data_IF_590303246816
#
_entry.id   IF_590303246816
#
_cell.length_a   1.000
_cell.length_b   1.000
_cell.length_c   1.000
_cell.angle_alpha   90.00
_cell.angle_beta   90.00
_cell.angle_gamma   90.00
#
_symmetry.space_group_name_H-M   'P 1'
#
loop_
_entity.id
_entity.type
_entity.pdbx_description
1 polymer ?
#
# COMPACT_ATOMS: atom_id res chain seq x y z
N UNK A 1 16.79 9.77 15.22
CA UNK A 1 15.53 9.59 14.19
C UNK A 1 16.39 9.50 13.12
N UNK A 2 16.57 10.59 12.72
CA UNK A 2 17.42 10.72 11.43
C UNK A 2 18.12 10.48 10.68
N UNK A 3 19.18 10.53 11.56
CA UNK A 3 20.34 9.48 11.05
C UNK A 3 20.77 7.95 11.27
N UNK A 4 18.95 7.12 11.39
CA UNK A 4 18.81 6.03 11.30
C UNK A 4 18.03 5.73 9.96
N UNK A 5 18.07 6.53 9.11
CA UNK A 5 17.68 6.85 7.62
C UNK A 5 15.57 6.51 7.62
N UNK A 6 14.93 7.17 9.10
CA UNK A 6 13.82 6.83 8.67
C UNK A 6 13.21 7.97 8.16
N UNK A 7 12.05 7.31 7.59
CA UNK A 7 10.85 8.53 6.90
C UNK A 7 10.25 9.44 7.22
N UNK A 8 10.44 11.13 6.20
CA UNK A 8 10.29 11.98 7.29
C UNK A 8 8.56 11.62 8.18
N UNK A 9 7.73 10.84 7.34
CA UNK A 9 6.41 10.25 7.92
C UNK A 9 6.35 9.32 8.86
N UNK A 10 7.26 8.82 8.74
CA UNK A 10 7.64 7.29 10.28
C UNK A 10 8.02 8.39 11.58
N UNK A 11 9.00 9.77 11.31
CA UNK A 11 9.07 10.23 11.70
C UNK A 11 8.28 11.06 12.89
N UNK A 12 7.40 11.90 11.95
CA UNK A 12 6.06 12.30 12.57
C UNK A 12 5.26 11.77 13.21
N UNK A 13 4.77 10.27 12.74
CA UNK A 13 4.55 9.43 13.08
C UNK A 13 4.61 9.04 14.06
N UNK A 14 5.44 8.82 14.49
CA UNK A 14 6.09 8.87 15.68
C UNK A 14 6.41 9.55 17.18
N UNK A 15 6.08 11.03 16.88
CA UNK A 15 6.48 11.88 17.64
C UNK A 15 5.02 12.32 18.07
N UNK A 16 3.86 12.00 17.45
CA UNK A 16 2.43 11.63 16.86
C UNK A 16 1.82 11.35 18.73
N UNK A 17 2.55 9.80 17.99
CA UNK A 17 1.91 9.02 19.20
C UNK A 17 2.90 9.44 20.48
N UNK A 18 3.94 9.69 20.75
CA UNK A 18 4.79 10.39 22.24
C UNK A 18 3.82 11.03 22.89
N UNK A 19 3.21 12.40 21.43
CA UNK A 19 2.56 13.18 22.25
C UNK A 19 0.92 13.43 22.75
N UNK A 20 0.64 12.13 22.14
CA UNK A 20 -0.77 11.73 22.20
C UNK A 20 -0.97 11.09 23.91
N UNK A 21 0.51 10.35 24.44
CA UNK A 21 0.67 9.58 25.71
C UNK A 21 1.31 10.56 26.67
N UNK A 22 1.62 11.56 26.52
CA UNK A 22 1.86 12.27 27.06
C UNK A 22 1.16 13.33 27.58
N UNK A 23 0.29 13.93 26.73
CA UNK A 23 -0.89 14.36 26.39
C UNK A 23 -2.20 13.72 27.30
N UNK A 24 -1.80 12.16 27.13
CA UNK A 24 -3.16 11.36 27.97
C UNK A 24 -2.56 11.58 29.35
N UNK A 25 -1.73 11.59 30.19
CA UNK A 25 -0.83 10.97 31.11
C UNK A 25 -0.30 11.94 32.40
N UNK A 26 -0.12 13.59 30.97
CA UNK A 26 0.45 14.58 32.00
C UNK A 26 1.85 14.36 32.45
N UNK A 27 2.02 13.59 32.14
CA UNK A 27 3.66 13.42 32.32
C UNK A 27 4.84 13.43 31.04
N UNK A 28 6.15 14.29 31.83
CA UNK A 28 7.28 13.59 30.92
C UNK A 28 7.50 12.60 29.66
N UNK A 29 7.40 12.52 28.73
CA UNK A 29 7.63 11.10 28.13
C UNK A 29 8.48 10.21 28.57
N UNK A 30 9.89 11.00 28.93
CA UNK A 30 11.49 10.49 29.53
C UNK A 30 10.63 9.56 31.11
N UNK A 31 9.73 10.50 31.71
CA UNK A 31 9.56 9.72 32.58
C UNK A 31 8.48 8.30 32.75
N UNK A 32 7.68 8.14 31.69
CA UNK A 32 7.14 7.09 31.48
C UNK A 32 7.45 5.84 32.43
N UNK A 33 6.59 5.38 33.15
CA UNK A 33 6.35 3.81 33.73
C UNK A 33 5.97 2.99 33.17
N UNK A 34 6.15 1.17 33.79
CA UNK A 34 5.72 -0.04 33.03
C UNK A 34 4.07 0.39 33.04
N UNK A 35 3.98 1.16 34.44
CA UNK A 35 2.50 0.90 34.94
C UNK A 35 1.80 1.85 34.06
N UNK A 36 2.15 3.32 33.56
CA UNK A 36 1.65 4.61 32.88
C UNK A 36 1.03 3.87 31.55
N UNK A 37 2.67 3.24 30.87
CA UNK A 37 2.26 2.37 29.24
C UNK A 37 1.23 1.63 29.55
N UNK A 38 1.38 0.83 30.50
CA UNK A 38 0.22 -0.43 30.51
C UNK A 38 -1.17 0.09 30.44
N UNK A 39 -1.82 1.14 31.21
CA UNK A 39 -3.18 1.67 31.62
C UNK A 39 -3.25 2.38 30.51
N UNK A 40 -2.38 3.19 29.50
CA UNK A 40 -2.67 4.11 28.41
C UNK A 40 -2.98 3.03 27.19
N UNK A 41 -2.28 2.29 26.81
CA UNK A 41 -2.04 0.79 25.93
C UNK A 41 -3.41 0.53 26.42
N UNK A 42 -4.25 0.47 27.55
CA UNK A 42 -5.53 -0.12 27.93
C UNK A 42 -6.59 0.34 27.36
N UNK A 43 -6.24 1.82 26.92
CA UNK A 43 -7.51 2.73 26.56
C UNK A 43 -7.57 2.84 24.71
N UNK A 44 -6.63 2.47 24.52
CA UNK A 44 -6.43 2.10 22.77
C UNK A 44 -7.70 1.24 22.41
N UNK A 45 -8.37 1.46 21.19
CA UNK A 45 -9.15 0.82 20.43
C UNK A 45 -9.40 -0.25 20.04
N UNK A 46 -8.05 -0.72 19.75
CA UNK A 46 -7.63 -2.49 18.44
C UNK A 46 -6.18 -2.97 19.16
N UNK A 47 -6.02 -4.06 19.27
CA UNK A 47 -4.63 -4.98 19.77
C UNK A 47 -3.71 -4.02 18.55
N UNK A 48 -4.19 -4.38 17.33
CA UNK A 48 -3.62 -3.46 16.01
C UNK A 48 -2.49 -2.41 16.54
N UNK A 49 -3.89 -1.07 16.83
CA UNK A 49 -3.14 0.19 17.23
C UNK A 49 -2.35 0.21 18.58
N UNK A 50 -2.71 -0.84 19.53
CA UNK A 50 -2.19 -1.10 20.81
C UNK A 50 -0.30 -1.44 20.57
N UNK A 51 -0.54 -2.82 19.76
CA UNK A 51 1.08 -3.07 19.22
C UNK A 51 1.53 -2.08 18.44
N UNK A 52 0.75 -1.31 17.69
CA UNK A 52 1.82 -0.55 16.89
C UNK A 52 2.61 0.78 17.34
N UNK A 53 1.51 1.08 18.86
CA UNK A 53 1.89 2.33 19.59
C UNK A 53 2.79 1.72 20.68
N UNK A 54 3.10 0.60 21.16
CA UNK A 54 4.07 -0.37 21.64
C UNK A 54 5.32 0.07 20.88
N UNK A 55 5.32 -0.51 19.77
CA UNK A 55 6.43 -0.35 18.95
C UNK A 55 7.41 1.04 18.91
N UNK A 56 6.36 1.63 18.67
CA UNK A 56 6.76 3.62 18.94
C UNK A 56 7.23 3.47 20.65
N UNK A 57 6.97 3.30 21.58
CA UNK A 57 7.17 3.26 22.59
C UNK A 57 8.82 2.78 22.99
N UNK A 58 8.56 1.61 22.51
CA UNK A 58 9.86 0.73 22.59
C UNK A 58 10.93 1.29 22.05
N UNK A 59 10.67 1.90 20.82
CA UNK A 59 11.64 2.43 19.96
C UNK A 59 11.95 4.03 20.78
N UNK A 60 11.01 4.71 20.88
CA UNK A 60 11.76 5.86 22.10
C UNK A 60 12.54 5.17 23.37
N UNK A 61 12.16 4.87 24.01
CA UNK A 61 12.64 3.98 24.97
C UNK A 61 14.07 3.44 25.10
N UNK A 62 14.20 2.36 23.82
CA UNK A 62 15.78 2.16 23.67
C UNK A 62 16.43 3.10 23.16
N UNK A 63 15.95 4.51 22.40
CA UNK A 63 16.75 5.58 22.24
C UNK A 63 17.20 6.09 23.23
N UNK A 64 16.40 6.58 24.07
CA UNK A 64 16.73 7.41 25.83
C UNK A 64 17.66 6.79 26.49
N UNK A 65 17.55 5.28 26.40
CA UNK A 65 19.02 4.46 27.35
C UNK A 65 19.85 4.42 26.46
N UNK A 66 20.02 4.31 25.14
CA UNK A 66 21.12 4.24 24.52
C UNK A 66 22.02 5.86 24.07
N UNK A 67 21.50 7.06 24.47
CA UNK A 67 21.62 8.44 25.03
C UNK A 67 21.62 9.04 26.16
N UNK A 68 21.98 7.89 27.23
CA UNK A 68 22.22 8.23 28.12
C UNK A 68 21.30 9.40 28.93
N UNK A 69 20.29 9.50 28.45
CA UNK A 69 19.10 9.69 28.74
C UNK A 69 18.06 9.23 30.01
N UNK A 70 18.30 8.31 30.28
CA UNK A 70 17.56 6.98 31.51
C UNK A 70 18.60 6.07 31.51
N UNK A 71 18.16 5.61 32.62
CA UNK A 71 19.30 4.15 33.06
C UNK A 71 18.32 2.72 32.60
N UNK A 72 17.29 2.75 32.57
CA UNK A 72 16.19 1.75 31.93
C UNK A 72 15.22 1.76 31.32
N UNK A 73 14.80 0.48 30.38
CA UNK A 73 13.51 0.46 29.43
C UNK A 73 12.54 -0.04 29.94
N UNK A 74 11.64 0.74 30.07
CA UNK A 74 10.46 0.80 30.78
C UNK A 74 9.56 -0.23 30.59
N UNK A 75 9.70 -0.53 28.73
CA UNK A 75 9.08 -0.97 28.13
C UNK A 75 9.14 -2.96 28.02
N UNK A 76 9.99 -3.13 28.76
CA UNK A 76 10.78 -4.33 28.67
C UNK A 76 9.89 -5.13 29.93
N UNK A 77 9.28 -4.67 30.75
CA UNK A 77 8.30 -5.07 31.98
C UNK A 77 6.70 -4.71 31.50
N UNK A 78 6.54 -4.10 30.05
CA UNK A 78 5.19 -4.27 29.22
C UNK A 78 4.99 -5.72 28.12
N UNK A 79 3.84 -6.59 28.82
CA UNK A 79 3.95 -7.18 27.84
C UNK A 79 3.55 -6.76 26.18
N UNK A 80 4.27 -7.06 25.70
CA UNK A 80 3.93 -6.92 23.71
C UNK A 80 2.48 -7.07 23.63
N UNK A 81 1.74 -6.07 23.56
CA UNK A 81 -0.07 -6.19 22.77
C UNK A 81 -0.05 -7.10 21.61
N UNK A 82 -0.47 -8.55 21.31
CA UNK A 82 -1.24 -9.50 20.69
C UNK A 82 -1.68 -8.74 19.33
N UNK A 83 -1.30 -8.63 18.72
CA UNK A 83 -2.17 -8.80 17.67
C UNK A 83 -2.60 -9.89 16.90
N UNK A 84 -4.23 -10.40 16.68
CA UNK A 84 -4.42 -11.43 16.24
C UNK A 84 -4.13 -11.33 14.53
N UNK A 85 -3.69 -12.41 14.20
CA UNK A 85 -3.51 -12.66 12.55
C UNK A 85 -4.67 -12.21 11.87
N UNK A 86 -5.00 -11.30 10.82
CA UNK A 86 -5.83 -10.82 10.49
C UNK A 86 -6.32 -11.15 9.21
N UNK A 87 -6.87 -11.91 8.90
CA UNK A 87 -7.53 -12.70 7.86
C UNK A 87 -7.54 -11.52 6.66
N UNK A 88 -6.62 -11.80 5.49
CA UNK A 88 -7.12 -11.26 4.09
C UNK A 88 -8.29 -10.85 3.80
N UNK A 89 -8.94 -10.11 3.75
CA UNK A 89 -10.61 -9.63 3.14
C UNK A 89 -9.94 -8.77 1.57
N UNK A 90 -9.74 -9.99 0.88
CA UNK A 90 -9.68 -9.46 -0.63
C UNK A 90 -10.89 -8.97 -1.43
N UNK A 91 -11.13 -7.98 -2.34
CA UNK A 91 -12.27 -7.93 -3.24
C UNK A 91 -12.44 -9.16 -3.59
N UNK A 92 -14.26 -9.17 -3.79
CA UNK A 92 -13.68 -10.35 -4.70
C UNK A 92 -14.55 -9.95 -6.03
N UNK A 93 -14.70 -10.70 -7.45
CA UNK A 93 -14.81 -10.56 -8.45
C UNK A 93 -15.97 -10.42 -9.08
N UNK A 94 -16.97 -10.32 -7.81
CA UNK A 94 -17.98 -9.49 -8.32
C UNK A 94 -17.76 -8.42 -7.83
N UNK A 95 -17.46 -8.07 -6.68
CA UNK A 95 -17.61 -6.65 -6.34
C UNK A 95 -16.47 -5.93 -7.04
N UNK A 96 -15.44 -6.27 -7.68
CA UNK A 96 -14.41 -5.34 -8.90
C UNK A 96 -15.28 -5.33 -9.98
N UNK A 97 -15.84 -6.38 -10.32
CA UNK A 97 -17.15 -6.14 -11.48
C UNK A 97 -18.10 -4.68 -11.46
N UNK A 98 -19.06 -5.12 -10.34
CA UNK A 98 -19.71 -3.99 -9.90
C UNK A 98 -19.60 -2.63 -9.98
N UNK A 99 -18.05 -2.45 -9.34
CA UNK A 99 -17.15 -0.98 -9.33
C UNK A 99 -16.80 -0.70 -10.78
N UNK A 100 -16.50 -1.55 -11.64
CA UNK A 100 -16.15 -1.18 -12.64
C UNK A 100 -17.79 -1.09 -13.88
N UNK A 101 -18.45 -1.17 -13.74
CA UNK A 101 -19.77 -1.49 -14.11
C UNK A 101 -20.17 0.07 -14.35
N UNK A 102 -19.86 0.88 -13.04
CA UNK A 102 -20.44 2.09 -12.81
C UNK A 102 -19.63 3.59 -13.97
N UNK A 103 -20.52 4.33 -13.93
CA UNK A 103 -19.91 5.40 -14.77
C UNK A 103 -18.68 6.15 -14.49
N UNK A 104 -17.92 5.53 -13.94
CA UNK A 104 -16.48 6.08 -13.35
C UNK A 104 -15.91 7.29 -14.51
N UNK A 105 -15.33 8.05 -13.67
CA UNK A 105 -14.18 8.81 -14.30
C UNK A 105 -12.93 8.16 -14.79
N UNK A 106 -12.22 8.50 -15.93
CA UNK A 106 -10.97 7.59 -16.22
C UNK A 106 -9.71 7.70 -15.08
N UNK A 107 -9.78 8.95 -14.38
CA UNK A 107 -8.45 8.36 -13.50
C UNK A 107 -9.18 7.82 -12.33
N UNK A 108 -10.41 7.37 -11.72
CA UNK A 108 -10.55 6.21 -10.91
C UNK A 108 -10.95 5.39 -11.31
N UNK A 109 -11.19 4.79 -12.45
CA UNK A 109 -11.06 3.42 -12.88
C UNK A 109 -9.88 3.08 -13.19
N UNK A 110 -9.03 3.72 -13.88
CA UNK A 110 -7.01 3.61 -13.82
C UNK A 110 -6.75 3.05 -12.57
N UNK A 111 -7.10 3.80 -11.52
CA UNK A 111 -6.10 3.64 -9.93
C UNK A 111 -7.25 2.47 -9.17
N UNK A 112 -7.94 2.06 -10.05
CA UNK A 112 -8.80 0.90 -9.72
C UNK A 112 -7.76 -0.16 -10.16
N UNK A 113 -7.91 -0.17 -11.24
CA UNK A 113 -6.98 -1.22 -12.34
C UNK A 113 -5.30 -1.21 -12.05
N UNK A 114 -4.65 -0.86 -11.83
CA UNK A 114 -3.72 -0.35 -11.27
C UNK A 114 -3.46 -0.91 -9.68
N UNK A 115 -4.51 -0.59 -9.11
CA UNK A 115 -4.04 -1.63 -7.54
C UNK A 115 -4.57 -3.45 -8.10
N UNK A 116 -5.71 -3.54 -9.40
CA UNK A 116 -6.17 -4.54 -8.83
C UNK A 116 -4.99 -6.15 -9.88
N UNK A 117 -4.70 -5.21 -10.80
CA UNK A 117 -4.13 -5.87 -11.56
C UNK A 117 -2.48 -5.68 -12.14
N UNK A 118 -2.24 -4.83 -11.11
CA UNK A 118 -0.56 -4.29 -10.94
C UNK A 118 -0.15 -4.71 -9.41
N UNK A 119 -1.23 -4.44 -8.34
CA UNK A 119 -0.81 -4.42 -6.63
C UNK A 119 -0.60 -3.47 -6.59
N UNK A 120 -0.73 -2.24 -6.63
CA UNK A 120 0.25 -1.58 -6.63
C UNK A 120 -0.45 -0.47 -5.03
N UNK A 121 0.56 0.13 -4.33
CA UNK A 121 -0.24 0.56 -3.06
C UNK A 121 -0.17 1.90 -3.87
N UNK A 122 -1.39 2.90 -2.86
CA UNK A 122 -2.13 3.97 -3.06
C UNK A 122 -0.73 5.10 -3.37
N UNK A 123 0.06 4.72 -2.73
CA UNK A 123 1.09 5.94 -3.44
C UNK A 123 2.28 5.90 -3.78
N UNK A 124 2.16 4.56 -4.84
CA UNK A 124 2.81 3.98 -5.69
C UNK A 124 2.17 4.69 -7.20
N UNK A 125 0.75 4.33 -6.96
CA UNK A 125 -0.57 4.85 -7.95
C UNK A 125 -0.48 6.02 -7.59
N UNK A 126 -0.08 7.18 -6.92
CA UNK A 126 -0.55 8.75 -7.08
C UNK A 126 0.67 8.99 -7.83
N UNK A 127 1.87 8.08 -7.49
CA UNK A 127 2.89 8.83 -8.21
C UNK A 127 3.23 8.40 -10.29
N UNK A 128 2.38 7.50 -10.54
CA UNK A 128 3.28 6.86 -11.51
C UNK A 128 2.75 7.64 -13.13
N UNK A 129 3.67 7.78 -14.13
CA UNK A 129 3.93 8.20 -15.02
C UNK A 129 4.01 7.85 -15.70
N UNK A 130 3.87 8.38 -17.43
CA UNK A 130 3.66 7.67 -18.59
C UNK A 130 5.30 6.80 -18.77
N UNK A 131 6.42 7.41 -18.49
CA UNK A 131 7.16 6.98 -18.82
C UNK A 131 7.69 5.62 -17.84
N UNK A 132 6.86 5.48 -17.02
CA UNK A 132 6.62 4.43 -16.27
C UNK A 132 6.20 3.17 -16.70
N UNK A 133 5.61 3.64 -17.96
CA UNK A 133 4.92 2.60 -18.86
C UNK A 133 5.45 2.08 -20.01
N UNK A 134 6.12 1.16 -20.50
CA UNK A 134 6.40 0.34 -21.83
C UNK A 134 5.65 -0.12 -22.87
N UNK A 135 4.85 0.17 -23.81
CA UNK A 135 3.40 -0.67 -24.21
C UNK A 135 4.67 -1.42 -24.72
N UNK A 136 5.71 -0.79 -26.03
CA UNK A 136 6.63 -2.10 -26.53
C UNK A 136 7.62 -3.29 -26.35
N UNK A 137 7.79 -2.74 -24.78
CA UNK A 137 8.26 -3.85 -23.74
C UNK A 137 6.93 -4.61 -23.32
N UNK A 138 5.99 -4.41 -23.06
CA UNK A 138 4.91 -4.09 -22.37
C UNK A 138 5.37 -4.95 -21.03
N UNK A 139 5.56 -3.81 -20.36
CA UNK A 139 6.22 -3.45 -19.12
C UNK A 139 5.92 -2.48 -18.23
N UNK A 140 6.03 -2.69 -16.88
CA UNK A 140 5.37 -1.41 -15.82
C UNK A 140 6.56 -0.99 -14.98
N UNK A 141 7.40 -0.09 -14.64
CA UNK A 141 8.26 0.51 -13.69
C UNK A 141 7.42 1.19 -12.62
N UNK A 142 7.71 0.05 -11.44
CA UNK A 142 7.12 1.15 -9.85
C UNK A 142 8.24 1.81 -9.00
N UNK A 143 7.89 2.46 -8.53
CA UNK A 143 9.10 3.47 -8.07
C UNK A 143 8.17 3.28 -6.36
N UNK A 144 9.36 2.07 -5.60
CA UNK A 144 8.63 1.71 -3.96
C UNK A 144 9.44 2.42 -2.96
N UNK A 145 8.99 2.26 -2.04
CA UNK A 145 9.99 3.03 -0.62
C UNK A 145 11.15 3.04 -1.08
N UNK A 146 11.87 4.44 -0.43
CA UNK A 146 13.18 4.33 -0.45
C UNK A 146 13.60 4.94 -2.29
N UNK A 147 13.11 5.28 -2.99
CA UNK A 147 13.67 5.48 -4.82
C UNK A 147 13.60 4.06 -5.29
N UNK A 148 13.42 2.98 -5.08
CA UNK A 148 14.00 1.91 -5.29
C UNK A 148 13.10 1.33 -6.49
N UNK A 149 13.33 1.57 -8.08
CA UNK A 149 12.52 1.19 -9.23
C UNK A 149 12.46 -0.79 -9.33
N UNK A 150 11.37 -1.03 -9.65
CA UNK A 150 11.33 -2.43 -9.64
C UNK A 150 10.10 -2.86 -10.71
N UNK A 151 11.25 -3.19 -12.36
CA UNK A 151 10.64 -3.02 -13.73
C UNK A 151 9.65 -4.65 -13.84
N UNK A 152 8.49 -4.72 -14.12
CA UNK A 152 7.75 -5.87 -14.28
C UNK A 152 6.75 -6.12 -15.00
N UNK A 153 6.41 -7.21 -15.70
CA UNK A 153 5.63 -6.86 -16.70
C UNK A 153 4.10 -6.20 -16.49
N UNK A 154 3.68 -6.03 -17.03
CA UNK A 154 2.51 -4.97 -17.20
C UNK A 154 1.20 -5.66 -17.97
N UNK A 155 0.13 -6.33 -17.06
CA UNK A 155 -1.27 -6.62 -17.56
C UNK A 155 -1.94 -5.87 -18.65
N UNK A 156 -2.23 -6.41 -19.86
CA UNK A 156 -2.81 -5.65 -20.74
C UNK A 156 -3.60 -4.49 -20.48
N UNK A 157 -4.81 -4.92 -19.21
CA UNK A 157 -5.52 -3.86 -19.27
C UNK A 157 -4.58 -2.36 -19.03
N UNK A 158 -3.70 -2.51 -18.05
CA UNK A 158 -2.99 -1.43 -17.83
C UNK A 158 -2.04 -0.59 -19.25
N UNK A 159 -1.78 -1.20 -19.89
CA UNK A 159 -1.34 -1.01 -21.55
C UNK A 159 -1.96 -0.14 -22.41
N UNK A 160 -3.53 -0.75 -21.96
CA UNK A 160 -5.00 -0.07 -22.45
C UNK A 160 -5.06 0.87 -22.12
N UNK A 161 -4.89 1.11 -20.41
CA UNK A 161 -5.21 2.73 -19.73
C UNK A 161 -3.85 3.78 -20.09
N UNK A 162 -2.59 3.29 -20.56
CA UNK A 162 -1.97 4.01 -21.06
C UNK A 162 -2.33 4.84 -22.10
N UNK A 163 -2.92 4.56 -23.27
CA UNK A 163 -3.43 5.06 -24.20
C UNK A 163 -4.09 6.59 -23.44
N UNK A 164 -4.86 6.58 -22.58
CA UNK A 164 -6.00 7.73 -21.82
C UNK A 164 -4.88 8.63 -21.58
N UNK A 165 -3.27 8.68 -21.31
CA UNK A 165 -2.74 9.30 -20.68
C UNK A 165 -1.41 10.10 -20.92
N UNK A 166 -0.62 11.59 -20.67
CA UNK A 166 0.67 10.91 -21.36
C UNK A 166 1.48 10.42 -21.59
N UNK A 167 2.47 9.91 -22.14
CA UNK A 167 3.51 9.51 -22.61
C UNK A 167 4.33 10.38 -21.48
N UNK A 168 4.57 10.83 -21.29
CA UNK A 168 5.62 11.72 -19.97
C UNK A 168 5.02 12.00 -19.15
N UNK A 169 5.12 12.80 -18.23
CA UNK A 169 4.75 13.08 -16.39
C UNK A 169 4.01 12.26 -15.67
N UNK A 170 3.42 12.57 -14.91
CA UNK A 170 2.56 12.79 -13.83
C UNK A 170 1.05 12.23 -14.59
N UNK A 171 0.33 10.59 -14.46
CA UNK A 171 -0.71 10.54 -14.60
C UNK A 171 -2.02 11.27 -13.78
N UNK A 172 -1.53 11.73 -12.27
CA UNK A 172 -2.74 12.13 -11.60
C UNK A 172 -1.49 13.13 -11.00
N UNK A 173 -1.48 13.97 -11.41
CA UNK A 173 -1.25 15.32 -10.76
C UNK A 173 -1.88 15.94 -10.03
N UNK A 174 -1.78 17.07 -8.98
CA UNK A 174 -2.55 17.36 -8.09
C UNK A 174 -3.20 18.44 -8.43
N UNK A 175 -4.59 18.67 -8.45
CA UNK A 175 -5.37 20.23 -8.97
C UNK A 175 -4.67 21.33 -8.05
N UNK A 176 -3.67 21.90 -7.40
CA UNK A 176 -3.16 22.59 -6.41
C UNK A 176 -1.85 22.84 -7.27
N UNK A 177 -0.79 22.12 -7.42
CA UNK A 177 0.60 21.38 -7.60
C UNK A 177 0.75 20.58 -8.62
N UNK A 178 0.39 21.01 -10.17
CA UNK A 178 0.57 19.83 -11.33
C UNK A 178 1.83 19.50 -11.61
N UNK A 179 2.70 19.81 -10.51
CA UNK A 179 4.35 19.37 -11.08
C UNK A 179 4.29 18.40 -9.93
N UNK A 180 3.42 18.44 -8.82
CA UNK A 180 3.37 17.67 -7.67
C UNK A 180 2.34 16.21 -8.08
N UNK A 181 2.33 15.03 -7.31
CA UNK A 181 1.68 13.82 -7.64
C UNK A 181 0.27 14.32 -6.78
N UNK A 182 -1.05 13.78 -7.18
CA UNK A 182 -1.97 13.47 -5.65
C UNK A 182 -2.00 12.81 -4.75
N UNK A 183 -2.28 13.41 -3.78
CA UNK A 183 -1.70 12.49 -2.17
C UNK A 183 -2.48 11.14 -1.98
N UNK A 184 -1.88 10.65 -1.99
CA UNK A 184 -2.14 8.92 -1.62
C UNK A 184 -3.58 8.33 -0.67
N UNK A 185 -3.70 9.58 0.38
CA UNK A 185 -4.71 9.58 0.89
C UNK A 185 -6.00 9.80 -0.44
N UNK A 186 -6.22 10.80 -1.42
CA UNK A 186 -6.77 11.37 -1.98
C UNK A 186 -6.81 9.76 -3.08
N UNK A 187 -5.91 9.10 -3.48
CA UNK A 187 -5.94 8.18 -4.53
C UNK A 187 -7.07 7.36 -3.25
N UNK A 188 -6.85 6.70 -2.24
CA UNK A 188 -7.03 5.77 -1.71
C UNK A 188 -8.93 6.14 -1.59
N UNK A 189 -9.72 7.28 -0.94
CA UNK A 189 -10.28 7.79 -0.69
C UNK A 189 -11.17 7.74 -2.48
N UNK A 190 -10.74 8.35 -2.88
CA UNK A 190 -11.35 7.62 -4.88
C UNK A 190 -11.89 6.06 -4.82
N UNK A 191 -10.91 5.62 -4.67
CA UNK A 191 -11.09 4.19 -4.57
C UNK A 191 -12.35 3.74 -3.75
N UNK A 192 -12.22 4.66 -2.35
CA UNK A 192 -13.16 3.81 -1.48
C UNK A 192 -14.77 4.35 -1.83
N UNK A 193 -14.78 5.70 -2.02
CA UNK A 193 -15.78 6.02 -2.80
C UNK A 193 -16.94 5.46 -3.99
N UNK A 194 -15.55 5.31 -4.46
CA UNK A 194 -16.54 4.23 -5.98
C UNK A 194 -16.59 3.04 -5.64
N UNK A 195 -16.28 2.33 -4.81
CA UNK A 195 -16.68 0.80 -4.30
C UNK A 195 -18.11 0.77 -3.26
N UNK A 196 -18.37 1.84 -2.27
CA UNK A 196 -19.42 2.63 -1.70
C UNK A 196 -20.15 2.89 -2.55
N UNK A 197 -20.39 3.71 -3.60
CA UNK A 197 -21.05 3.75 -4.86
C UNK A 197 -21.52 2.44 -5.50
N UNK A 198 -20.81 1.16 -5.98
CA UNK A 198 -20.98 0.37 -6.11
C UNK A 198 -21.82 -0.93 -4.95
N UNK A 199 -22.56 -0.13 -4.18
CA UNK A 199 -22.66 -1.15 -2.85
C UNK A 199 -21.94 -1.93 -2.29
N UNK A 200 -20.75 -1.72 -2.75
CA UNK A 200 -19.59 -3.10 -2.88
C UNK A 200 -18.39 -2.22 -1.33
N UNK A 201 -18.60 -2.08 -0.36
CA UNK A 201 -17.49 -1.09 0.20
C UNK A 201 -16.07 -1.96 0.43
N UNK A 202 -15.37 -1.37 0.01
CA UNK A 202 -13.82 -1.66 0.29
C UNK A 202 -12.57 -0.82 0.23
N UNK A 203 -11.56 -0.96 0.33
CA UNK A 203 -10.23 -0.23 -0.09
C UNK A 203 -9.70 -0.52 -0.70
N UNK A 204 -8.60 -0.01 -1.28
CA UNK A 204 -7.29 0.14 -1.71
C UNK A 204 -6.41 -0.86 -1.53
N UNK A 205 -6.11 -1.09 -0.40
CA UNK A 205 -5.21 -1.94 0.05
C UNK A 205 -5.98 -3.81 -0.03
N UNK A 206 -7.41 -3.59 -0.19
CA UNK A 206 -8.07 -4.74 -0.43
C UNK A 206 -7.83 -5.35 -2.25
N UNK A 207 -7.67 -4.52 -2.85
CA UNK A 207 -7.49 -4.35 -4.13
C UNK A 207 -5.93 -5.24 -4.73
N UNK A 208 -5.21 -4.51 -3.50
CA UNK A 208 -3.90 -5.29 -4.05
C UNK A 208 -3.57 -6.53 -3.11
N UNK A 209 -4.69 -7.25 -2.00
CA UNK A 209 -5.04 -8.05 -1.65
C UNK A 209 -6.03 -9.41 -3.20
N UNK A 210 -6.53 -8.95 -3.45
CA UNK A 210 -7.11 -9.14 -4.77
C UNK A 210 -6.16 -9.66 -5.69
N UNK A 211 -5.35 -8.58 -5.69
CA UNK A 211 -4.27 -9.27 -7.13
C UNK A 211 -3.22 -10.64 -6.43
N UNK A 212 -2.81 -10.40 -5.39
CA UNK A 212 -2.58 -11.77 -4.76
C UNK A 212 -3.15 -12.83 -5.02
N UNK A 213 -4.05 -12.68 -4.24
CA UNK A 213 -5.18 -13.96 -4.04
C UNK A 213 -5.49 -14.42 -5.33
N UNK A 214 -5.95 -13.19 -6.32
CA UNK A 214 -6.45 -14.03 -8.07
C UNK A 214 -4.90 -14.73 -8.71
N UNK A 215 -3.79 -14.08 -8.62
CA UNK A 215 -3.19 -14.94 -8.75
C UNK A 215 -2.54 -16.43 -8.36
N UNK A 216 -2.60 -16.47 -6.60
CA UNK A 216 -2.54 -17.91 -6.07
C UNK A 216 -3.87 -18.61 -6.35
N UNK A 217 -4.86 -18.25 -6.72
CA UNK A 217 -6.02 -19.05 -7.19
C UNK A 217 -5.78 -19.66 -8.68
N UNK A 218 -4.76 -18.62 -9.40
CA UNK A 218 -5.03 -19.05 -10.85
C UNK A 218 -3.77 -20.51 -10.97
N UNK A 219 -2.69 -20.84 -9.76
CA UNK A 219 -2.17 -21.97 -9.52
C UNK A 219 -0.80 -21.22 -9.91
N UNK A 220 -0.81 -19.93 -9.17
CA UNK A 220 0.75 -18.94 -9.66
C UNK A 220 1.41 -19.46 -8.34
N UNK A 221 3.04 -20.08 -8.37
CA UNK A 221 3.79 -20.10 -7.41
C UNK A 221 4.25 -18.68 -6.74
N UNK A 222 3.58 -19.12 -5.19
CA UNK A 222 3.65 -18.27 -4.15
C UNK A 222 4.92 -17.34 -4.05
N UNK A 223 6.10 -17.47 -4.54
CA UNK A 223 7.31 -16.87 -5.22
C UNK A 223 7.38 -15.92 -6.18
N UNK A 224 6.45 -16.35 -7.05
CA UNK A 224 6.51 -15.15 -8.49
C UNK A 224 5.09 -14.28 -7.88
N UNK A 225 4.29 -14.41 -6.82
CA UNK A 225 3.01 -13.75 -6.58
C UNK A 225 3.90 -12.91 -5.95
N UNK A 226 4.91 -13.40 -4.80
CA UNK A 226 5.88 -12.14 -3.13
C UNK A 226 6.83 -11.47 -4.42
N UNK A 227 7.21 -11.86 -5.69
CA UNK A 227 8.43 -10.66 -6.36
C UNK A 227 6.89 -9.71 -7.22
N UNK A 228 6.44 -10.31 -7.73
CA UNK A 228 5.08 -9.51 -8.05
C UNK A 228 4.74 -8.49 -7.30
N UNK A 229 4.49 -8.65 -6.03
CA UNK A 229 4.15 -7.59 -5.17
C UNK A 229 5.00 -7.10 -4.75
N UNK A 230 6.41 -7.14 -4.96
CA UNK A 230 7.52 -6.56 -4.73
C UNK A 230 7.28 -6.69 -2.75
N UNK A 231 7.04 -7.39 -2.27
CA UNK A 231 7.15 -7.64 -0.71
C UNK A 231 8.86 -7.53 -0.19
N UNK A 232 9.47 -6.22 0.53
CA UNK A 232 10.82 -6.25 1.10
C UNK A 232 11.05 -7.62 2.25
N UNK A 233 10.10 -8.30 2.48
CA UNK A 233 10.38 -8.83 3.69
C UNK A 233 10.70 -10.48 3.29
N UNK A 234 11.47 -10.81 2.71
CA UNK A 234 12.36 -11.65 2.33
C UNK A 234 13.84 -11.70 2.42
N UNK A 235 14.19 -10.53 3.55
CA UNK A 235 15.92 -10.28 3.83
C UNK A 235 16.41 -11.60 4.01
N UNK A 236 16.66 -12.76 3.96
CA UNK A 236 17.72 -13.82 4.63
C UNK A 236 17.70 -15.15 3.07
N UNK A 237 16.28 -14.94 2.01
CA UNK A 237 16.78 -16.63 1.65
C UNK A 237 16.44 -15.98 -0.11
N UNK A 238 16.31 -14.73 -0.01
CA UNK A 238 16.12 -14.23 -2.12
C UNK A 238 17.03 -14.20 -2.93
N UNK A 239 18.86 -14.47 -1.98
CA UNK A 239 19.72 -14.25 -3.26
C UNK A 239 20.08 -15.14 -4.08
N UNK A 240 19.13 -16.52 -4.49
CA UNK A 240 19.83 -17.21 -5.36
C UNK A 240 17.89 -18.03 -6.20
N UNK A 241 17.25 -17.07 -5.91
CA UNK A 241 15.72 -16.89 -6.51
C UNK A 241 15.40 -15.81 -7.36
N UNK A 242 16.71 -15.95 -8.80
CA UNK A 242 15.60 -14.93 -10.06
C UNK A 242 14.43 -15.62 -10.71
N UNK A 243 13.27 -15.20 -10.26
CA UNK A 243 11.93 -15.32 -10.34
C UNK A 243 12.13 -14.70 -12.10
N UNK A 244 12.09 -15.74 -13.19
CA UNK A 244 12.17 -16.04 -14.41
C UNK A 244 11.17 -14.61 -14.93
N UNK A 245 11.44 -13.34 -15.71
CA UNK A 245 10.28 -13.00 -16.49
C UNK A 245 9.07 -13.63 -17.21
N UNK A 246 9.37 -14.69 -17.80
CA UNK A 246 8.58 -15.26 -18.42
C UNK A 246 7.42 -16.39 -17.81
N UNK A 247 7.74 -16.33 -16.59
CA UNK A 247 6.77 -16.84 -15.37
C UNK A 247 5.93 -15.47 -14.55
N UNK A 248 6.86 -14.07 -15.07
CA UNK A 248 5.82 -12.89 -14.21
C UNK A 248 4.98 -13.21 -15.23
N UNK A 249 5.04 -13.16 -16.50
CA UNK A 249 4.27 -12.89 -17.70
C UNK A 249 2.92 -13.73 -17.89
N UNK A 250 3.70 -15.32 -17.61
CA UNK A 250 2.32 -16.37 -17.63
C UNK A 250 1.46 -16.13 -16.23
N UNK A 251 1.95 -15.91 -15.06
CA UNK A 251 1.18 -15.27 -14.29
C UNK A 251 0.39 -14.52 -14.50
N UNK A 252 0.65 -13.42 -15.21
CA UNK A 252 0.02 -12.11 -15.27
C UNK A 252 -1.33 -12.38 -16.31
N UNK A 253 -0.63 -13.08 -17.44
CA UNK A 253 -1.67 -13.58 -18.61
C UNK A 253 -2.96 -14.36 -17.69
N UNK A 254 -2.64 -15.12 -16.52
CA UNK A 254 -3.53 -16.19 -16.05
C UNK A 254 -4.73 -15.19 -15.13
N UNK A 255 -4.76 -14.25 -15.11
CA UNK A 255 -5.40 -12.77 -14.06
C UNK A 255 -7.08 -12.93 -15.25
N UNK A 256 -7.96 -13.62 -15.32
CA UNK A 256 -9.03 -13.18 -16.12
C UNK A 256 -9.62 -11.73 -15.38
N UNK A 257 -9.51 -10.65 -16.58
CA UNK A 257 -10.30 -9.70 -16.07
C UNK A 257 -12.15 -10.07 -16.11
N UNK A 258 -12.21 -9.29 -15.55
CA UNK A 258 -13.80 -8.67 -14.83
C UNK A 258 -14.51 -8.79 -16.44
N UNK A 259 -15.64 -8.62 -16.52
CA UNK A 259 -16.36 -8.24 -17.99
C UNK A 259 -16.30 -6.66 -18.19
N UNK A 260 -16.61 -6.04 -16.80
CA UNK A 260 -16.34 -4.71 -16.72
C UNK A 260 -14.92 -4.04 -16.73
N UNK A 261 -13.67 -5.09 -16.74
CA UNK A 261 -12.54 -4.70 -16.45
C UNK A 261 -11.68 -4.11 -18.05
N UNK A 262 -12.76 -4.87 -18.83
CA UNK A 262 -12.23 -4.30 -20.25
C UNK A 262 -13.65 -3.59 -21.00
N UNK A 263 -12.70 -2.35 -20.99
CA UNK A 263 -13.15 -1.26 -21.32
C UNK A 263 -13.66 -1.20 -22.53
N UNK A 264 -15.05 -1.63 -22.69
CA UNK A 264 -16.02 -1.65 -23.98
C UNK A 264 -15.52 -0.04 -24.76
N UNK A 265 -14.81 -0.04 -25.26
CA UNK A 265 -14.64 0.44 -26.70
C UNK A 265 -16.26 1.18 -26.95
N UNK A 266 -16.71 1.98 -26.18
CA UNK A 266 -18.03 3.03 -26.72
C UNK A 266 -18.20 3.05 -28.33
N UNK A 267 -18.70 2.55 -28.95
CA UNK A 267 -19.58 3.13 -30.26
C UNK A 267 -19.27 4.31 -30.52
N UNK A 268 -17.95 4.73 -30.94
CA UNK A 268 -17.95 5.91 -31.52
C UNK A 268 -17.59 5.84 -33.57
N UNK A 269 -19.10 5.03 -33.40
CA UNK A 269 -19.30 5.02 -35.07
C UNK A 269 -20.67 4.66 -35.19
N UNK A 270 -21.40 5.82 -34.81
CA UNK A 270 -22.71 5.99 -35.70
C UNK A 270 -23.05 7.05 -35.35
N UNK A 271 -22.73 8.12 -35.81
CA UNK A 271 -23.49 9.22 -36.76
C UNK A 271 -22.84 10.06 -38.15
#
# INVERSE_FOLDING_TARGET
MQGQGLSARTIIERIRVIRQITAAIGTDPAALTPQTISTWLATLPSAATKNAYFTVLRAWSTWLVQSDHRVDDPTTRVPRPRTPAGHPRPVTDTQLDAVLALPLRQDTRTKIILGAYAGMRVHEIAKIRGEDISPVAGTITITGKGGRNDTLPAHQLILQQASYYPRRGLWFPSPRDPSAPVQAKTVSRVISDAFDRADAPATAHQLRHFFATSLLRAGTDSRVVQSLMRHESLATTGRYLAVDTDQQRTALSALTPTPNAIQRRADAATV
#
